data_IF_365681404952
#
_entry.id   IF_365681404952
#
_cell.length_a   1.000
_cell.length_b   1.000
_cell.length_c   1.000
_cell.angle_alpha   90.00
_cell.angle_beta   90.00
_cell.angle_gamma   90.00
#
_symmetry.space_group_name_H-M   'P 1'
#
loop_
_entity.id
_entity.type
_entity.pdbx_description
1 polymer ?
#
# COMPACT_ATOMS: atom_id res chain seq x y z
N UNK A 1 -13.18 -3.53 5.26
CA UNK A 1 -14.06 -2.16 4.59
C UNK A 1 -12.75 -1.14 4.67
N UNK A 2 -12.58 -1.00 3.16
CA UNK A 2 -12.01 0.10 2.43
C UNK A 2 -12.54 1.62 2.10
N UNK A 3 -12.32 2.38 2.32
CA UNK A 3 -12.85 3.49 1.51
C UNK A 3 -11.53 4.19 0.74
N UNK A 4 -12.32 4.75 -0.69
CA UNK A 4 -11.76 5.48 -1.64
C UNK A 4 -12.44 6.96 -1.68
N UNK A 5 -11.59 7.73 -2.12
CA UNK A 5 -11.87 9.09 -1.95
C UNK A 5 -12.73 9.51 -2.94
N UNK A 6 -13.52 10.72 -2.85
CA UNK A 6 -14.76 10.72 -4.36
C UNK A 6 -13.66 11.54 -5.31
N UNK A 7 -14.43 11.01 -6.40
CA UNK A 7 -13.81 11.57 -7.56
C UNK A 7 -12.22 10.48 -8.12
N UNK A 8 -11.97 9.54 -7.36
CA UNK A 8 -10.74 8.90 -7.32
C UNK A 8 -11.37 8.17 -9.35
N UNK A 9 -10.28 8.38 -9.80
CA UNK A 9 -10.35 7.65 -11.10
C UNK A 9 -9.97 6.67 -11.75
N UNK A 10 -11.26 6.08 -11.93
CA UNK A 10 -11.79 4.81 -12.55
C UNK A 10 -10.60 3.57 -12.83
N UNK A 11 -9.67 4.57 -13.86
CA UNK A 11 -8.35 3.99 -14.65
C UNK A 11 -7.27 4.39 -14.63
N UNK A 12 -5.94 4.24 -14.00
CA UNK A 12 -5.07 4.44 -14.05
C UNK A 12 -3.65 3.77 -14.82
N UNK A 13 -3.05 4.69 -15.92
CA UNK A 13 -2.23 4.61 -16.09
C UNK A 13 -0.67 3.78 -15.51
N UNK A 14 -0.55 2.93 -15.40
CA UNK A 14 1.09 2.78 -14.60
C UNK A 14 1.36 1.43 -14.49
N UNK A 15 2.17 0.54 -13.49
CA UNK A 15 2.39 -0.71 -13.40
C UNK A 15 1.55 -1.49 -12.20
N UNK A 16 -0.02 -2.32 -12.40
CA UNK A 16 -0.48 -2.82 -11.71
C UNK A 16 -0.27 -3.92 -11.05
N UNK A 17 1.15 -4.54 -11.41
CA UNK A 17 1.60 -5.57 -10.92
C UNK A 17 2.43 -5.27 -9.32
N UNK A 18 3.28 -4.18 -10.05
CA UNK A 18 3.85 -3.84 -8.67
C UNK A 18 3.45 -3.37 -7.27
N UNK A 19 1.86 -2.38 -7.49
CA UNK A 19 1.11 -1.98 -7.30
C UNK A 19 0.67 -2.93 -6.02
N UNK A 20 -0.43 -3.64 -7.01
CA UNK A 20 -0.81 -4.89 -5.99
C UNK A 20 0.42 -5.67 -5.44
N UNK A 21 1.69 -5.82 -5.69
CA UNK A 21 2.59 -6.52 -4.92
C UNK A 21 2.80 -5.67 -3.58
N UNK A 22 3.23 -4.31 -3.40
CA UNK A 22 3.35 -3.56 -2.61
C UNK A 22 2.11 -3.37 -1.56
N UNK A 23 0.95 -3.27 -2.19
CA UNK A 23 -0.52 -3.59 -1.14
C UNK A 23 -0.83 -4.90 -0.37
N UNK A 24 -0.72 -6.25 -1.06
CA UNK A 24 -0.36 -7.35 -0.79
C UNK A 24 0.24 -7.11 -0.02
N UNK A 25 2.03 -7.12 0.38
CA UNK A 25 2.77 -7.37 1.34
C UNK A 25 2.67 -6.53 2.85
N UNK A 26 2.32 -5.62 2.43
CA UNK A 26 1.37 -4.46 3.36
C UNK A 26 0.28 -5.50 4.26
N UNK A 27 -1.09 -5.59 3.38
CA UNK A 27 -1.98 -6.27 4.18
C UNK A 27 -1.71 -7.37 4.52
N UNK A 28 -1.30 -8.18 4.00
CA UNK A 28 -0.95 -9.75 5.00
C UNK A 28 0.09 -9.38 6.19
N UNK A 29 1.12 -8.32 6.22
CA UNK A 29 1.65 -7.73 7.24
C UNK A 29 0.57 -7.56 8.31
N UNK A 30 -0.37 -6.66 8.05
CA UNK A 30 -1.55 -6.18 9.10
C UNK A 30 -2.55 -7.26 9.03
N UNK A 31 -2.65 -8.19 8.58
CA UNK A 31 -3.43 -9.10 8.78
C UNK A 31 -3.03 -10.32 9.72
N UNK A 32 -1.70 -10.66 9.20
CA UNK A 32 -1.03 -11.69 10.42
C UNK A 32 -0.71 -10.91 11.98
N UNK A 33 -0.30 -9.61 11.66
CA UNK A 33 -0.09 -9.10 13.45
C UNK A 33 -1.70 -8.35 14.12
N UNK A 34 -2.66 -8.42 13.23
CA UNK A 34 -4.23 -8.71 14.13
C UNK A 34 -4.67 -9.20 14.31
N UNK A 35 -4.47 -10.02 15.52
CA UNK A 35 -5.44 -11.39 15.72
C UNK A 35 -6.74 -11.17 16.31
N UNK A 36 -7.13 -10.08 16.70
CA UNK A 36 -8.17 -9.56 17.08
C UNK A 36 -8.40 -7.77 16.69
N UNK A 37 -9.23 -7.55 16.51
CA UNK A 37 -9.38 -6.20 15.81
C UNK A 37 -9.30 -5.74 14.26
N UNK A 38 -9.37 -4.74 13.62
CA UNK A 38 -9.33 -4.54 12.44
C UNK A 38 -8.32 -4.38 11.30
N UNK A 39 -8.41 -4.30 10.18
CA UNK A 39 -7.39 -3.89 9.25
C UNK A 39 -8.24 -3.00 8.46
N UNK A 40 -7.96 -1.11 7.81
CA UNK A 40 -8.68 -0.69 7.29
C UNK A 40 -7.33 -0.08 5.89
N UNK A 41 -7.78 0.09 5.36
CA UNK A 41 -7.57 0.34 3.90
C UNK A 41 -8.20 2.01 3.38
N UNK A 42 -7.38 3.08 3.37
CA UNK A 42 -7.81 4.22 2.83
C UNK A 42 -6.82 4.48 1.54
N UNK A 43 -7.88 5.24 0.32
CA UNK A 43 -7.45 5.55 -0.77
C UNK A 43 -7.22 6.66 -0.93
N UNK A 44 -6.27 7.53 -1.25
CA UNK A 44 -6.59 9.22 -1.52
C UNK A 44 -5.65 9.15 -2.59
N UNK A 45 -6.32 10.55 -3.55
CA UNK A 45 -5.08 10.79 -4.41
C UNK A 45 -4.84 12.61 -4.90
N UNK A 46 -3.86 12.77 -5.33
CA UNK A 46 -4.12 14.54 -5.57
C UNK A 46 -3.22 14.16 -7.61
N UNK A 47 -3.44 14.98 -8.10
CA UNK A 47 -3.09 15.68 -8.96
C UNK A 47 -1.39 16.36 -8.73
N UNK A 48 -0.58 15.81 -9.46
CA UNK A 48 1.19 16.07 -9.49
C UNK A 48 1.15 17.62 -9.71
N UNK A 49 1.79 18.64 -8.99
CA UNK A 49 1.99 19.83 -9.30
C UNK A 49 2.76 20.53 -10.63
N UNK A 50 3.28 19.65 -11.26
CA UNK A 50 4.37 19.58 -11.95
C UNK A 50 3.32 19.17 -13.66
N UNK A 51 2.96 18.25 -13.15
CA UNK A 51 1.87 17.46 -14.42
C UNK A 51 0.66 16.94 -14.10
N UNK A 52 -0.19 17.77 -14.78
CA UNK A 52 -1.78 17.69 -14.70
C UNK A 52 -1.80 16.22 -15.05
N UNK A 53 -1.53 15.72 -15.96
CA UNK A 53 -1.60 14.30 -15.97
C UNK A 53 -1.13 13.10 -15.32
N UNK A 54 -0.52 13.17 -14.70
CA UNK A 54 -0.11 12.95 -13.35
C UNK A 54 -0.93 12.51 -12.66
N UNK A 55 -1.41 11.22 -11.58
CA UNK A 55 -1.58 11.35 -10.51
C UNK A 55 -0.84 10.44 -9.40
N UNK A 56 -0.60 11.23 -8.23
CA UNK A 56 -0.31 10.70 -6.76
C UNK A 56 -1.38 10.34 -6.03
N UNK A 57 -0.75 8.72 -6.01
CA UNK A 57 -2.07 7.82 -4.93
C UNK A 57 -1.42 7.71 -3.75
N UNK A 58 -1.96 8.05 -2.44
CA UNK A 58 -1.88 7.23 -1.16
C UNK A 58 -2.39 6.27 -1.07
N UNK A 59 -1.79 4.92 -0.55
CA UNK A 59 -2.73 4.01 0.05
C UNK A 59 -2.35 3.76 1.37
N UNK A 60 -3.10 4.01 2.33
CA UNK A 60 -2.50 3.65 4.01
C UNK A 60 -3.13 2.57 4.55
N UNK A 61 -2.64 1.92 4.67
CA UNK A 61 -3.27 0.74 5.57
C UNK A 61 -2.85 0.70 7.30
N UNK A 62 -4.12 0.88 8.12
CA UNK A 62 -4.15 0.90 9.41
C UNK A 62 -4.51 -0.58 9.89
N UNK A 63 -3.78 -0.93 11.31
CA UNK A 63 -4.21 -2.13 11.95
C UNK A 63 -4.46 -1.86 12.86
N UNK A 64 -5.08 -2.36 14.14
CA UNK A 64 -5.05 -2.71 15.64
C UNK A 64 -4.58 -3.85 16.39
N UNK A 65 -3.38 -4.29 15.28
CA UNK A 65 -2.60 -5.65 16.20
C UNK A 65 -1.58 -4.61 16.87
N UNK A 66 -0.97 -5.94 17.60
CA UNK A 66 -0.06 -5.50 18.46
C UNK A 66 1.15 -4.79 18.15
N UNK A 67 1.35 -4.32 16.47
CA UNK A 67 2.74 -3.63 16.20
C UNK A 67 3.90 -4.64 16.15
N UNK A 68 4.68 -4.57 15.52
CA UNK A 68 5.94 -5.21 15.59
C UNK A 68 6.36 -4.47 16.92
N UNK A 69 5.94 -4.86 18.09
CA UNK A 69 6.65 -4.72 19.17
C UNK A 69 8.01 -5.80 19.19
N UNK A 70 9.43 -5.42 18.81
CA UNK A 70 10.53 -5.55 19.51
C UNK A 70 11.69 -6.83 18.38
N UNK A 71 10.93 -7.39 17.58
CA UNK A 71 12.00 -8.33 16.32
C UNK A 71 11.72 -7.68 14.86
N UNK A 72 12.45 -7.08 14.22
CA UNK A 72 12.59 -6.65 13.17
C UNK A 72 11.90 -5.73 12.64
N UNK A 73 13.09 -4.83 12.04
CA UNK A 73 12.04 -3.78 11.03
C UNK A 73 11.48 -4.05 9.99
N UNK A 74 10.43 -3.75 9.13
CA UNK A 74 10.17 -3.64 7.93
C UNK A 74 11.59 -3.45 6.87
N UNK A 75 11.75 -4.54 6.61
CA UNK A 75 12.92 -4.44 5.36
C UNK A 75 12.65 -3.34 4.27
N UNK A 76 13.09 -2.64 4.48
CA UNK A 76 12.88 -1.10 3.20
C UNK A 76 12.58 -1.96 2.39
N UNK A 77 11.61 -2.17 0.94
CA UNK A 77 11.49 -2.42 -0.50
C UNK A 77 12.98 -2.29 -0.86
N UNK A 78 14.38 -3.35 -0.53
CA UNK A 78 15.12 -3.37 -2.02
C UNK A 78 14.76 -3.71 -2.90
N UNK A 79 14.53 -3.41 -3.92
CA UNK A 79 14.57 -3.80 -5.50
C UNK A 79 15.30 -4.88 -5.43
N UNK A 80 15.27 -5.89 -5.33
CA UNK A 80 16.60 -7.48 -5.97
C UNK A 80 16.07 -7.06 -7.38
N UNK A 81 17.26 -6.40 -7.69
CA UNK A 81 17.54 -6.76 -9.27
C UNK A 81 18.65 -7.91 -9.77
N UNK A 82 17.86 -9.18 -8.91
CA UNK A 82 18.21 -10.07 -9.67
C UNK A 82 17.59 -11.45 -9.53
N UNK A 83 16.89 -11.68 -10.97
CA UNK A 83 16.36 -12.09 -11.65
C UNK A 83 17.96 -13.15 -11.56
N UNK A 84 17.73 -14.39 -10.94
CA UNK A 84 17.85 -15.54 -11.03
C UNK A 84 17.18 -16.49 -11.77
N UNK A 85 18.66 -17.45 -12.78
CA UNK A 85 17.08 -17.89 -13.80
C UNK A 85 16.72 -19.31 -13.35
#
# INVERSE_FOLDING_TARGET
MGTVSEGFPPNLKGDPLRFSQVLQNMLTNAVKFTEIGYVRVYDAYTIDEKDPDMYVISTQVMDTGIGRCHKHPPHPFQSDSRTRP
#
